data_IF_510446756938
#
_entry.id   IF_510446756938
#
_cell.length_a   1.000
_cell.length_b   1.000
_cell.length_c   1.000
_cell.angle_alpha   90.00
_cell.angle_beta   90.00
_cell.angle_gamma   90.00
#
_symmetry.space_group_name_H-M   'P 1'
#
loop_
_entity.id
_entity.type
_entity.pdbx_description
1 polymer ?
#
# COMPACT_ATOMS: atom_id res chain seq x y z
N UNK A 1 37.27 -29.25 -13.46
CA UNK A 1 36.63 -27.99 -12.42
C UNK A 1 34.93 -28.22 -12.67
N UNK A 2 34.19 -28.79 -12.02
CA UNK A 2 33.02 -28.96 -11.48
C UNK A 2 32.59 -27.49 -11.45
N UNK A 3 31.58 -26.99 -12.51
CA UNK A 3 31.45 -25.78 -12.50
C UNK A 3 30.03 -26.22 -11.67
N UNK A 4 29.72 -25.71 -10.15
CA UNK A 4 28.37 -25.93 -9.70
C UNK A 4 27.59 -25.59 -10.46
N UNK A 5 26.33 -26.11 -11.53
CA UNK A 5 25.51 -25.12 -11.94
C UNK A 5 24.52 -24.76 -10.76
N UNK A 6 24.87 -23.93 -10.35
CA UNK A 6 23.82 -23.59 -9.29
C UNK A 6 22.21 -23.03 -9.76
N UNK A 7 21.17 -24.26 -9.32
CA UNK A 7 19.96 -24.23 -9.68
C UNK A 7 19.48 -22.52 -9.61
N UNK A 8 18.87 -22.45 -11.12
CA UNK A 8 18.44 -21.18 -11.74
C UNK A 8 16.97 -20.84 -10.28
N UNK A 9 17.16 -20.11 -9.71
CA UNK A 9 16.23 -19.90 -8.49
C UNK A 9 14.94 -19.74 -9.05
N UNK A 10 13.81 -20.43 -8.56
CA UNK A 10 12.91 -20.46 -9.53
C UNK A 10 11.86 -19.39 -8.49
N UNK A 11 10.81 -18.89 -9.05
CA UNK A 11 9.48 -18.03 -8.42
C UNK A 11 8.25 -18.53 -9.02
N UNK A 12 7.53 -18.76 -7.83
CA UNK A 12 6.11 -18.97 -8.20
C UNK A 12 5.29 -17.31 -8.11
N UNK A 13 4.81 -17.66 -9.15
CA UNK A 13 3.95 -15.66 -9.42
C UNK A 13 3.10 -16.13 -8.46
N UNK A 14 1.85 -16.69 -8.32
CA UNK A 14 0.50 -16.69 -7.46
C UNK A 14 1.32 -16.87 -6.07
N UNK A 15 2.23 -17.37 -5.48
CA UNK A 15 2.70 -18.02 -4.16
C UNK A 15 4.06 -17.26 -3.67
N UNK A 16 4.90 -16.37 -4.40
CA UNK A 16 5.98 -15.27 -4.08
C UNK A 16 5.87 -14.38 -4.14
N UNK A 17 4.46 -13.79 -4.94
CA UNK A 17 4.58 -12.46 -5.04
C UNK A 17 3.71 -12.37 -4.59
N UNK A 18 4.01 -11.01 -3.94
CA UNK A 18 3.44 -10.46 -2.97
C UNK A 18 2.82 -8.79 -3.01
N UNK A 19 1.52 -8.00 -2.71
CA UNK A 19 1.78 -6.65 -3.22
C UNK A 19 1.16 -5.90 -1.93
N UNK A 20 1.54 -5.41 -1.11
CA UNK A 20 1.22 -4.41 0.04
C UNK A 20 0.62 -2.99 -0.89
N UNK A 21 -0.55 -2.61 -0.54
CA UNK A 21 -1.34 -1.88 -0.55
C UNK A 21 -1.66 -0.97 0.87
N UNK A 22 -1.21 0.50 0.33
CA UNK A 22 -1.36 1.62 1.53
C UNK A 22 -2.05 2.83 1.40
N UNK A 23 -2.47 3.74 2.12
CA UNK A 23 -2.81 5.34 2.37
C UNK A 23 -1.56 5.80 2.71
N UNK A 24 -0.83 6.82 2.03
CA UNK A 24 0.53 7.64 2.57
C UNK A 24 -0.71 8.66 2.90
N UNK A 25 -0.43 8.83 4.03
CA UNK A 25 -1.21 9.63 5.23
C UNK A 25 -0.52 11.24 4.93
N UNK A 26 0.79 11.65 3.92
CA UNK A 26 1.13 12.56 4.29
C UNK A 26 1.13 12.98 2.82
N UNK A 27 1.21 11.95 1.54
CA UNK A 27 1.05 12.76 0.34
C UNK A 27 -0.36 12.16 -0.12
N UNK A 28 -1.71 12.12 0.81
CA UNK A 28 -2.60 11.49 0.42
C UNK A 28 -3.06 10.81 -0.66
N UNK A 29 -2.68 9.81 -0.81
CA UNK A 29 -2.33 8.67 -2.20
C UNK A 29 -2.21 7.58 -1.72
N UNK A 30 -3.14 6.44 -2.41
CA UNK A 30 -2.79 5.12 -2.23
C UNK A 30 -1.60 4.79 -3.26
N UNK A 31 -0.34 4.16 -2.28
CA UNK A 31 0.55 3.64 -3.10
C UNK A 31 0.30 2.00 -2.86
N UNK A 32 1.06 1.14 -3.54
CA UNK A 32 1.36 -0.03 -3.70
C UNK A 32 3.04 -0.68 -3.76
N UNK A 33 3.60 -1.51 -3.54
CA UNK A 33 4.80 -2.20 -3.66
C UNK A 33 4.57 -3.34 -3.74
N UNK A 34 5.03 -4.03 -4.89
CA UNK A 34 5.18 -5.56 -5.27
C UNK A 34 6.49 -6.38 -5.20
N UNK A 35 6.59 -7.57 -4.17
CA UNK A 35 7.68 -7.56 -4.07
C UNK A 35 7.97 -9.29 -3.87
N UNK A 36 8.94 -9.88 -3.61
CA UNK A 36 8.78 -11.53 -3.43
C UNK A 36 9.62 -11.41 -2.87
N UNK A 37 9.28 -12.50 -1.54
CA UNK A 37 9.77 -13.17 -0.27
C UNK A 37 11.01 -14.08 -0.53
N UNK A 38 11.91 -14.40 0.58
CA UNK A 38 12.77 -15.29 0.22
C UNK A 38 12.38 -16.39 1.02
N UNK A 39 12.61 -17.71 1.14
CA UNK A 39 12.37 -19.14 2.01
C UNK A 39 13.89 -19.62 2.55
N UNK A 40 13.97 -19.89 3.86
CA UNK A 40 14.70 -20.57 4.89
C UNK A 40 14.99 -21.64 4.03
N UNK A 41 16.17 -22.40 4.87
CA UNK A 41 16.78 -24.05 4.34
C UNK A 41 15.55 -24.94 4.94
N UNK A 42 14.43 -24.60 5.39
CA UNK A 42 13.64 -25.56 5.40
C UNK A 42 12.34 -25.00 5.11
N UNK A 43 12.05 -23.91 3.60
CA UNK A 43 11.15 -23.96 3.01
C UNK A 43 10.02 -22.81 3.46
N UNK A 44 10.39 -22.25 4.80
CA UNK A 44 9.36 -21.35 5.32
C UNK A 44 10.09 -19.79 4.99
N UNK A 45 8.59 -19.31 4.83
CA UNK A 45 8.86 -17.46 4.46
C UNK A 45 9.89 -17.24 5.47
N UNK A 46 10.69 -16.41 5.12
CA UNK A 46 11.72 -15.70 6.10
C UNK A 46 11.57 -14.12 5.37
N UNK A 47 12.52 -13.70 4.65
CA UNK A 47 12.61 -12.27 4.31
C UNK A 47 11.60 -11.95 3.46
N UNK A 48 12.04 -10.49 3.03
CA UNK A 48 11.78 -9.64 1.89
C UNK A 48 12.91 -9.65 1.17
N UNK A 49 13.21 -10.79 -0.43
CA UNK A 49 14.49 -10.72 -1.18
C UNK A 49 14.03 -9.62 -1.98
N UNK A 50 13.59 -8.77 -2.38
CA UNK A 50 13.06 -6.94 -2.85
C UNK A 50 11.68 -6.65 -3.95
N UNK A 51 11.96 -5.62 -3.81
CA UNK A 51 10.49 -5.43 -4.93
C UNK A 51 10.65 -4.80 -6.06
N UNK A 52 9.98 -5.87 -7.01
CA UNK A 52 9.32 -5.68 -8.14
C UNK A 52 9.22 -4.39 -9.06
N UNK A 53 8.21 -3.65 -7.82
CA UNK A 53 7.11 -2.76 -8.54
C UNK A 53 7.22 -1.35 -7.40
N UNK A 54 7.31 -0.62 -7.20
CA UNK A 54 6.70 0.82 -6.48
C UNK A 54 5.77 1.21 -7.17
N UNK A 55 4.73 1.76 -6.99
CA UNK A 55 3.69 2.42 -7.74
C UNK A 55 2.31 3.35 -6.98
N UNK A 56 2.02 4.23 -7.48
CA UNK A 56 0.72 4.86 -7.22
C UNK A 56 -0.29 4.70 -7.63
N UNK A 57 -1.77 4.42 -7.11
CA UNK A 57 -2.74 3.94 -7.66
C UNK A 57 -3.76 5.02 -8.29
N UNK A 58 -4.13 5.52 -6.88
CA UNK A 58 -5.30 6.67 -6.90
C UNK A 58 -4.47 7.79 -6.11
N UNK A 59 -5.20 8.92 -5.67
CA UNK A 59 -5.72 10.12 -4.75
C UNK A 59 -6.48 9.55 -3.98
N UNK A 60 -6.09 9.84 -2.58
CA UNK A 60 -7.15 9.72 -1.75
C UNK A 60 -8.69 9.71 -2.05
N UNK A 61 -8.98 11.26 -2.42
CA UNK A 61 -9.91 11.50 -2.58
C UNK A 61 -10.58 11.02 -3.80
N UNK A 62 -10.07 10.44 -4.46
CA UNK A 62 -10.67 9.38 -5.47
C UNK A 62 -11.35 8.71 -5.42
N UNK A 63 -10.77 7.70 -4.34
CA UNK A 63 -11.32 6.70 -3.71
C UNK A 63 -12.17 7.01 -2.91
N UNK A 64 -13.90 6.60 -3.13
CA UNK A 64 -14.75 6.74 -2.46
C UNK A 64 -15.09 6.85 -0.78
N UNK A 65 -14.76 5.35 -0.56
CA UNK A 65 -14.50 4.84 0.77
C UNK A 65 -13.15 5.80 1.28
N UNK A 66 -12.28 6.11 1.28
CA UNK A 66 -11.24 6.96 1.51
C UNK A 66 -11.79 8.36 2.21
N UNK A 67 -11.92 8.78 0.85
CA UNK A 67 -12.72 10.09 1.11
C UNK A 67 -13.96 10.39 2.09
N UNK A 68 -14.62 9.68 2.35
CA UNK A 68 -15.46 9.55 3.06
C UNK A 68 -14.52 9.44 4.77
N UNK A 69 -13.78 8.73 4.84
CA UNK A 69 -13.02 8.51 6.07
C UNK A 69 -12.38 9.66 6.93
N UNK A 70 -11.72 10.36 5.69
CA UNK A 70 -11.28 11.89 5.20
C UNK A 70 -12.01 12.79 6.09
N UNK A 71 -12.92 12.77 4.91
CA UNK A 71 -14.06 13.44 5.84
C UNK A 71 -14.77 13.51 7.14
N UNK A 72 -14.85 12.52 7.44
CA UNK A 72 -15.78 12.25 9.19
C UNK A 72 -14.06 12.66 10.12
N UNK A 73 -13.03 12.24 9.65
CA UNK A 73 -11.56 12.86 10.52
C UNK A 73 -11.45 14.69 10.24
N UNK A 74 -11.33 14.78 9.21
CA UNK A 74 -11.35 16.46 9.12
C UNK A 74 -12.34 17.01 9.90
N UNK A 75 -14.11 16.83 10.16
CA UNK A 75 -15.23 17.05 10.61
C UNK A 75 -14.62 17.27 12.14
N UNK A 76 -14.59 16.10 12.59
CA UNK A 76 -14.09 15.96 14.26
C UNK A 76 -12.74 16.64 14.47
N UNK A 77 -11.67 16.85 14.04
CA UNK A 77 -10.35 17.25 14.15
C UNK A 77 -10.74 19.07 13.82
N UNK A 78 -11.93 19.82 13.35
CA UNK A 78 -12.35 21.06 13.20
C UNK A 78 -12.99 21.20 13.85
N UNK A 79 -13.93 20.39 14.39
CA UNK A 79 -14.78 20.83 15.25
C UNK A 79 -14.45 20.71 17.17
N UNK A 80 -12.77 20.28 17.66
CA UNK A 80 -12.16 20.22 18.01
C UNK A 80 -11.60 21.52 18.10
N UNK A 81 -11.02 21.82 16.96
CA UNK A 81 -10.22 23.20 16.91
C UNK A 81 -10.98 24.27 17.57
N UNK A 82 -12.20 24.30 17.19
CA UNK A 82 -13.10 25.39 16.92
C UNK A 82 -13.76 25.83 18.98
N UNK A 83 -13.69 24.68 19.45
CA UNK A 83 -14.02 24.29 20.64
C UNK A 83 -12.85 24.81 21.71
N UNK A 84 -11.70 24.46 21.27
CA UNK A 84 -10.16 25.11 21.93
C UNK A 84 -9.86 26.55 21.53
N UNK A 85 -10.72 27.22 20.59
CA UNK A 85 -10.22 28.30 20.70
C UNK A 85 -11.30 29.36 21.36
N UNK A 86 -10.47 30.36 22.02
CA UNK A 86 -11.04 31.65 22.73
C UNK A 86 -11.71 32.36 21.36
N UNK A 87 -12.94 33.02 21.79
CA UNK A 87 -13.56 34.00 20.55
C UNK A 87 -12.83 34.93 20.75
N UNK A 88 -11.72 35.38 19.72
CA UNK A 88 -11.24 36.46 19.39
C UNK A 88 -10.42 36.10 18.70
N UNK A 89 -10.34 35.81 17.33
CA UNK A 89 -9.33 36.41 16.06
C UNK A 89 -10.58 36.75 14.89
N UNK A 90 -10.59 37.94 14.42
CA UNK A 90 -11.26 38.71 13.26
C UNK A 90 -9.98 38.20 11.21
N UNK A 91 -10.92 37.66 10.98
CA UNK A 91 -10.49 37.07 9.46
C UNK A 91 -9.88 37.99 8.47
N UNK A 92 -8.36 37.99 8.86
CA UNK A 92 -7.78 38.83 7.94
C UNK A 92 -6.19 38.34 7.78
N UNK A 93 -6.30 37.32 7.02
CA UNK A 93 -4.97 36.64 6.93
C UNK A 93 -4.91 35.32 6.27
N UNK A 94 -4.50 35.90 4.58
CA UNK A 94 -4.69 34.63 3.40
C UNK A 94 -4.19 33.35 4.03
N UNK A 95 -4.21 32.67 5.00
CA UNK A 95 -3.57 31.50 5.50
C UNK A 95 -3.34 30.40 4.64
N UNK A 96 -2.35 30.20 4.04
CA UNK A 96 -2.45 28.78 3.33
C UNK A 96 -3.34 27.81 3.46
N UNK A 97 -3.98 27.28 3.15
CA UNK A 97 -5.63 25.96 3.64
C UNK A 97 -4.37 24.92 3.44
N UNK A 98 -3.13 24.91 4.21
CA UNK A 98 -2.48 23.41 4.45
C UNK A 98 -3.46 22.15 4.58
N UNK A 99 -3.77 21.65 3.97
CA UNK A 99 -5.22 20.26 4.38
C UNK A 99 -3.94 19.41 5.29
N UNK A 100 -4.77 19.82 6.43
CA UNK A 100 -3.91 19.03 7.73
C UNK A 100 -3.59 17.32 7.24
N UNK A 101 -2.49 17.26 7.65
CA UNK A 101 -1.89 15.74 7.25
C UNK A 101 -2.87 14.45 7.87
N UNK A 102 -2.84 13.75 7.29
CA UNK A 102 -3.59 12.11 7.92
C UNK A 102 -3.29 11.76 8.87
N UNK A 103 -1.57 12.15 9.77
CA UNK A 103 -1.16 11.41 10.69
C UNK A 103 -1.91 10.35 11.24
N UNK A 104 -3.24 10.67 11.68
CA UNK A 104 -3.58 9.61 12.97
C UNK A 104 -5.13 9.46 12.35
N UNK A 105 -5.55 9.06 11.13
CA UNK A 105 -6.60 8.83 10.85
C UNK A 105 -6.67 7.55 10.91
N UNK A 106 -5.56 6.49 11.22
CA UNK A 106 -5.55 5.07 11.28
C UNK A 106 -6.50 4.85 12.82
N UNK A 107 -5.89 5.91 13.73
CA UNK A 107 -6.14 5.45 15.05
C UNK A 107 -7.98 5.99 15.11
N UNK A 108 -8.08 7.05 14.18
CA UNK A 108 -9.72 7.48 14.54
C UNK A 108 -10.65 6.62 13.86
N UNK A 109 -9.77 5.45 13.24
CA UNK A 109 -10.60 4.21 12.35
C UNK A 109 -11.41 3.41 13.25
N UNK A 110 -12.83 3.69 13.14
CA UNK A 110 -13.34 2.67 14.20
C UNK A 110 -12.48 0.81 13.62
N UNK A 111 -12.98 -0.24 14.45
CA UNK A 111 -12.62 -1.53 13.66
C UNK A 111 -13.14 -2.05 12.53
N UNK A 112 -14.32 -1.72 12.40
CA UNK A 112 -15.27 -1.90 11.37
C UNK A 112 -14.71 -0.68 9.93
N UNK A 113 -14.20 0.10 10.26
CA UNK A 113 -13.84 0.92 9.47
C UNK A 113 -12.41 0.65 8.73
N UNK A 114 -11.61 -0.07 10.11
CA UNK A 114 -10.82 -0.55 9.41
C UNK A 114 -10.51 -1.83 8.49
N UNK A 115 -11.53 -2.77 9.32
CA UNK A 115 -12.01 -3.63 8.06
C UNK A 115 -12.29 -3.88 6.07
N UNK A 116 -13.20 -2.48 6.62
CA UNK A 116 -13.64 -2.15 4.96
C UNK A 116 -12.54 -1.64 4.34
N UNK A 117 -11.47 -1.11 5.20
CA UNK A 117 -10.33 -0.75 4.07
C UNK A 117 -8.96 -1.94 4.20
N UNK A 118 -9.18 -2.96 4.88
CA UNK A 118 -8.11 -3.70 4.71
C UNK A 118 -8.98 -4.90 3.33
N UNK A 119 -10.32 -4.82 3.27
CA UNK A 119 -11.04 -5.48 2.33
C UNK A 119 -10.82 -4.47 0.70
N UNK A 120 -10.80 -3.65 1.02
CA UNK A 120 -10.45 -2.62 0.09
C UNK A 120 -8.80 -3.01 -0.90
N UNK A 121 -8.05 -2.98 0.33
CA UNK A 121 -6.94 -3.24 -0.18
C UNK A 121 -6.63 -4.94 -0.79
N UNK A 122 -7.26 -5.54 -0.15
CA UNK A 122 -7.04 -6.74 -0.74
C UNK A 122 -7.54 -7.03 -1.90
N UNK A 123 -8.82 -6.27 -2.19
CA UNK A 123 -9.24 -6.50 -3.12
C UNK A 123 -8.45 -5.45 -4.25
N UNK A 124 -7.45 -4.36 -4.14
CA UNK A 124 -6.43 -3.64 -5.03
C UNK A 124 -5.33 -4.33 -5.11
N UNK A 125 -4.98 -5.53 -4.17
CA UNK A 125 -3.54 -6.15 -4.28
C UNK A 125 -4.26 -7.83 -5.18
N UNK A 126 -5.13 -8.28 -5.37
CA UNK A 126 -5.53 -8.75 -6.42
C UNK A 126 -5.71 -8.25 -7.54
N UNK A 127 -6.19 -7.56 -7.55
CA UNK A 127 -6.39 -6.61 -9.27
C UNK A 127 -5.31 -6.21 -9.63
N UNK A 128 -4.40 -5.86 -8.98
CA UNK A 128 -2.67 -5.43 -9.41
C UNK A 128 -2.06 -6.72 -9.45
N UNK A 129 -2.21 -8.02 -9.29
CA UNK A 129 -1.72 -8.98 -9.69
C UNK A 129 -1.88 -9.75 -10.86
N UNK A 130 -3.50 -9.37 -10.86
CA UNK A 130 -3.92 -9.59 -12.13
C UNK A 130 -3.45 -8.95 -13.61
N UNK A 131 -3.81 -7.51 -13.60
CA UNK A 131 -3.29 -6.34 -14.44
C UNK A 131 -1.60 -6.38 -14.61
N UNK A 132 -0.89 -6.78 -13.69
CA UNK A 132 0.65 -6.13 -14.10
C UNK A 132 1.39 -7.75 -13.77
N UNK A 133 0.64 -9.05 -14.25
CA UNK A 133 0.88 -10.29 -14.43
C UNK A 133 2.09 -10.26 -15.39
N UNK A 134 1.93 -10.13 -16.60
CA UNK A 134 2.43 -10.28 -18.04
C UNK A 134 3.84 -9.20 -17.47
N UNK A 135 3.99 -7.88 -17.22
CA UNK A 135 4.74 -7.20 -16.71
C UNK A 135 5.86 -7.53 -15.76
N UNK A 136 5.43 -8.47 -14.63
CA UNK A 136 5.71 -8.65 -13.49
C UNK A 136 6.82 -10.04 -13.57
N UNK A 137 6.23 -10.88 -14.27
CA UNK A 137 6.51 -11.88 -14.20
C UNK A 137 7.97 -11.98 -15.42
N UNK A 138 7.80 -10.76 -16.13
CA UNK A 138 9.00 -10.55 -17.32
C UNK A 138 10.17 -9.97 -16.36
N UNK A 139 9.48 -8.90 -15.72
CA UNK A 139 10.71 -8.56 -14.52
C UNK A 139 11.37 -9.49 -13.97
N UNK A 140 10.64 -10.49 -13.17
CA UNK A 140 11.54 -11.56 -12.77
C UNK A 140 12.05 -12.62 -13.26
N UNK A 141 12.10 -12.48 -14.68
CA UNK A 141 12.83 -13.41 -15.89
C UNK A 141 13.79 -12.89 -15.95
N UNK A 142 13.67 -11.27 -16.50
CA UNK A 142 14.82 -10.49 -16.96
C UNK A 142 15.76 -10.29 -15.41
N UNK A 143 15.41 -10.47 -13.73
CA UNK A 143 16.23 -10.60 -12.98
C UNK A 143 17.20 -11.78 -12.91
N UNK A 144 17.01 -13.01 -13.70
CA UNK A 144 17.54 -14.38 -13.39
C UNK A 144 16.93 -15.49 -13.10
N UNK A 145 15.41 -15.57 -12.79
CA UNK A 145 14.25 -16.18 -12.36
C UNK A 145 13.64 -16.93 -13.43
N UNK A 146 13.56 -18.10 -12.76
CA UNK A 146 12.23 -19.14 -13.92
C UNK A 146 11.25 -18.56 -12.94
N UNK A 147 10.16 -18.59 -13.68
CA UNK A 147 9.23 -18.38 -13.22
C UNK A 147 7.80 -19.15 -13.54
N UNK A 148 7.10 -19.81 -12.78
CA UNK A 148 5.92 -20.60 -12.67
C UNK A 148 4.85 -19.83 -12.42
N UNK A 149 3.57 -20.28 -13.08
CA UNK A 149 2.30 -19.56 -12.81
C UNK A 149 1.96 -19.73 -10.88
N UNK A 150 1.82 -20.69 -10.49
CA UNK A 150 1.91 -21.38 -9.38
C UNK A 150 2.93 -22.79 -9.22
N UNK A 151 2.63 -23.27 -8.06
CA UNK A 151 3.14 -24.40 -7.46
C UNK A 151 2.51 -25.80 -7.24
N UNK A 152 1.36 -25.80 -8.28
CA UNK A 152 0.24 -26.52 -8.65
C UNK A 152 0.73 -27.71 -9.97
#
# INVERSE_FOLDING_TARGET
>A
MSIYEYPKPVVSYEDDVFVWVYLDQIDRVLRYEAFVIDYDHHGRPSTLKFVIEEGVLDNAHEVPLINEFIKAYERDCFLSRIASMPSCVHPHGRTLISTPPLRFLYNYLAPEQIERLHEYFAAQENRLKRDKKSRWMRSLRALGFDVVPNLA
#
